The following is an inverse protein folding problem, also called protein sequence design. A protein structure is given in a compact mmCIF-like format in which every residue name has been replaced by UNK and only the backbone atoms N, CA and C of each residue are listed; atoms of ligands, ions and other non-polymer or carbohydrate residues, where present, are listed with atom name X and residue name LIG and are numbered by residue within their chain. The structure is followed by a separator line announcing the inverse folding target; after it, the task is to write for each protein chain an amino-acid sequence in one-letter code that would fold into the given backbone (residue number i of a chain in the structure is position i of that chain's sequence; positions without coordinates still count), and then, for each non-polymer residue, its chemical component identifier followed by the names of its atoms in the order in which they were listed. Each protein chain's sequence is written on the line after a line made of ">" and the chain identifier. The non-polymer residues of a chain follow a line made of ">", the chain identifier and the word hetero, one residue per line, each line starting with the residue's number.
data_IF_580495614621
#
_entry.id   IF_580495614621
#
_cell.length_a   1.000
_cell.length_b   1.000
_cell.length_c   1.000
_cell.angle_alpha   90.00
_cell.angle_beta   90.00
_cell.angle_gamma   90.00
#
_symmetry.space_group_name_H-M   'P 1'
#
loop_
_entity.id
_entity.type
_entity.pdbx_description
1 polymer ?
#
# COMPACT_ATOMS: atom_id res chain seq x y z
N UNK A 1 -3.85 19.15 -11.05
CA UNK A 1 -4.77 17.53 -9.98
C UNK A 1 -3.63 16.43 -9.38
N UNK A 2 -3.12 16.87 -8.78
CA UNK A 2 -1.88 16.05 -7.29
C UNK A 2 -2.66 14.65 -7.22
N UNK A 3 -1.85 13.53 -7.11
CA UNK A 3 -1.76 12.44 -7.03
C UNK A 3 -1.51 11.89 -5.69
N UNK A 4 -2.14 11.67 -4.46
CA UNK A 4 -2.55 11.61 -3.32
C UNK A 4 -1.32 10.48 -2.93
N UNK A 5 -0.65 11.14 -2.03
CA UNK A 5 0.78 9.60 -1.31
C UNK A 5 0.17 9.43 -0.16
N UNK A 6 -0.26 8.52 0.07
CA UNK A 6 -0.79 8.18 1.51
C UNK A 6 0.47 7.63 2.35
N UNK A 7 0.40 7.64 3.64
CA UNK A 7 1.74 6.92 4.42
C UNK A 7 1.18 5.80 4.96
N UNK A 8 2.20 5.14 5.41
CA UNK A 8 1.86 3.44 5.70
C UNK A 8 0.85 3.46 6.61
N UNK A 9 0.66 4.36 7.74
CA UNK A 9 -0.46 4.63 8.83
C UNK A 9 -2.03 4.90 8.32
N UNK A 10 -2.16 5.89 7.07
CA UNK A 10 -2.65 6.19 6.76
C UNK A 10 -3.46 4.97 5.61
N UNK A 11 -2.62 3.94 4.96
CA UNK A 11 -3.02 2.75 4.29
C UNK A 11 -3.47 2.03 5.06
N UNK A 12 -2.73 1.75 5.99
CA UNK A 12 -3.41 0.66 7.06
C UNK A 12 -5.11 1.03 7.53
N UNK A 13 -5.06 2.44 8.15
CA UNK A 13 -6.69 2.82 8.45
C UNK A 13 -7.35 2.75 7.17
N UNK A 14 -6.91 2.67 6.47
CA UNK A 14 -8.15 2.70 4.98
C UNK A 14 -8.66 1.09 5.22
N UNK A 15 -7.38 0.13 4.98
CA UNK A 15 -7.25 -0.95 4.62
C UNK A 15 -8.27 -1.65 6.35
N UNK A 16 -7.92 -0.91 7.27
CA UNK A 16 -8.01 -1.66 8.49
C UNK A 16 -7.48 -2.79 9.03
N UNK A 17 -6.51 -2.93 8.23
CA UNK A 17 -5.22 -3.85 8.60
C UNK A 17 -4.42 -3.55 9.28
N UNK A 18 -3.77 -4.39 10.43
CA UNK A 18 -2.68 -4.60 11.33
C UNK A 18 -1.43 -4.28 10.84
N UNK A 19 -0.82 -3.43 11.10
CA UNK A 19 0.63 -3.71 10.94
C UNK A 19 1.41 -4.82 10.65
N UNK A 20 0.98 -5.91 11.49
CA UNK A 20 2.07 -6.96 11.06
C UNK A 20 1.46 -7.66 9.53
N UNK A 21 -0.03 -7.17 9.14
CA UNK A 21 -0.29 -7.74 7.42
C UNK A 21 0.36 -6.98 6.93
N UNK A 22 1.30 -4.97 6.73
CA UNK A 22 2.10 -5.03 5.62
C UNK A 22 3.11 -5.29 6.04
N UNK A 23 3.74 -5.81 7.11
CA UNK A 23 4.87 -6.47 6.94
C UNK A 23 5.02 -7.65 6.39
N UNK A 24 4.08 -8.77 6.53
CA UNK A 24 3.96 -9.75 5.82
C UNK A 24 3.47 -9.64 4.47
N UNK A 25 3.09 -8.98 3.64
CA UNK A 25 3.20 -8.05 2.61
C UNK A 25 4.35 -7.86 1.97
N UNK A 26 4.86 -6.82 2.84
CA UNK A 26 6.45 -6.56 2.23
C UNK A 26 7.58 -7.55 2.36
N UNK A 27 7.58 -8.66 3.09
CA UNK A 27 8.17 -9.96 3.31
C UNK A 27 8.28 -11.17 1.75
N UNK A 28 6.85 -10.82 1.52
CA UNK A 28 6.33 -11.92 0.84
C UNK A 28 6.06 -11.36 -0.61
N UNK A 29 6.64 -10.25 -0.99
CA UNK A 29 6.47 -8.73 -1.93
C UNK A 29 4.88 -8.72 -2.63
N UNK A 30 3.94 -8.87 -2.03
CA UNK A 30 2.67 -8.77 -2.07
C UNK A 30 1.49 -7.90 -1.88
N UNK A 31 3.00 -6.41 -1.59
CA UNK A 31 2.48 -5.70 -0.86
C UNK A 31 2.16 -4.47 -2.62
N UNK A 32 1.55 -3.33 -2.53
CA UNK A 32 1.31 -2.31 -3.10
C UNK A 32 2.72 -1.58 -2.95
N UNK A 33 3.01 -0.83 -4.35
CA UNK A 33 4.54 0.11 -4.52
C UNK A 33 4.39 1.21 -3.71
N UNK A 34 5.31 0.91 -2.93
CA UNK A 34 6.03 2.05 -1.73
C UNK A 34 6.69 2.78 -2.95
N UNK A 35 6.72 4.09 -2.46
CA UNK A 35 7.76 5.01 -2.76
C UNK A 35 8.77 5.11 -1.54
N UNK A 36 10.16 5.10 -1.55
CA UNK A 36 11.04 5.52 -0.14
C UNK A 36 11.36 7.16 -0.54
N UNK A 37 11.34 7.76 0.03
CA UNK A 37 11.24 9.32 0.13
C UNK A 37 12.79 9.27 0.47
N UNK A 38 13.92 10.30 0.22
CA UNK A 38 14.68 10.42 0.74
C UNK A 38 14.90 10.76 2.49
N UNK A 39 14.05 11.01 2.90
CA UNK A 39 13.83 11.24 4.61
C UNK A 39 13.60 10.05 5.05
N UNK A 40 13.77 8.90 4.38
CA UNK A 40 13.34 7.50 5.06
C UNK A 40 12.11 7.12 5.14
N UNK A 41 10.86 8.13 4.84
CA UNK A 41 9.51 7.85 4.74
C UNK A 41 8.87 6.79 3.91
N UNK A 42 8.20 6.16 4.04
CA UNK A 42 7.49 5.20 2.95
C UNK A 42 5.90 5.79 2.41
N UNK A 43 5.71 6.17 1.11
CA UNK A 43 5.00 6.77 0.99
C UNK A 43 4.06 6.15 -0.52
N UNK A 44 2.84 5.27 -0.42
CA UNK A 44 2.23 5.04 -1.36
C UNK A 44 1.02 6.10 -2.20
N UNK A 45 1.25 5.47 -3.44
CA UNK A 45 0.22 6.35 -4.08
C UNK A 45 -1.23 5.96 -4.24
N UNK A 46 -2.35 6.33 -3.62
CA UNK A 46 -3.79 6.32 -3.74
C UNK A 46 -4.16 5.60 -4.75
N UNK A 47 -3.38 5.54 -5.99
CA UNK A 47 -4.13 5.23 -6.95
C UNK A 47 -3.37 3.59 -7.36
N UNK A 48 -1.90 3.25 -6.95
CA UNK A 48 -1.38 2.07 -6.69
C UNK A 48 -1.92 1.66 -6.10
N UNK A 49 -2.29 1.99 -4.78
CA UNK A 49 -3.37 1.10 -3.18
C UNK A 49 -4.50 0.78 -4.33
N UNK A 50 -5.15 1.27 -4.71
CA UNK A 50 -6.68 0.87 -5.56
C UNK A 50 -5.78 -0.09 -6.57
N UNK A 51 -4.86 0.12 -7.89
CA UNK A 51 -4.89 -1.02 -8.24
C UNK A 51 -4.24 -2.44 -8.05
N UNK A 52 -3.33 -1.99 -7.02
CA UNK A 52 -3.54 -3.48 -6.13
C UNK A 52 -4.15 -3.84 -5.60
N UNK A 53 -5.38 -3.39 -4.99
CA UNK A 53 -6.73 -3.78 -4.51
C UNK A 53 -7.40 -4.51 -5.52
N UNK A 54 -7.48 -3.88 -6.50
CA UNK A 54 -7.93 -4.44 -7.96
C UNK A 54 -7.47 -5.62 -8.34
N UNK A 55 -6.20 -5.63 -8.65
CA UNK A 55 -5.45 -7.20 -8.71
C UNK A 55 -5.08 -8.03 -7.87
N UNK A 56 -5.52 -8.02 -6.65
CA UNK A 56 -6.26 -9.14 -5.47
C UNK A 56 -7.70 -9.48 -5.67
N UNK A 57 -8.28 -8.42 -5.92
CA UNK A 57 -9.50 -8.85 -6.39
C UNK A 57 -9.48 -10.09 -7.85
N UNK A 58 -8.91 -9.95 -8.39
CA UNK A 58 -8.89 -10.50 -9.79
C UNK A 58 -8.04 -12.02 -9.32
N UNK A 59 -7.15 -12.40 -8.57
CA UNK A 59 -6.77 -13.84 -8.05
C UNK A 59 -7.81 -14.40 -7.27
N UNK A 60 -8.72 -13.86 -6.86
CA UNK A 60 -9.57 -14.24 -5.76
C UNK A 60 -10.77 -14.99 -6.22
N UNK A 61 -10.71 -15.12 -7.83
CA UNK A 61 -11.74 -15.94 -8.84
C UNK A 61 -11.53 -17.25 -9.07
#
# INVERSE_FOLDING_TARGET
>A
MNEELLTVPEVLAELRVPRSTWFYWRQTGKGPRVIKLPNGQLRVRRSALGRWLGDLEQDAA
#
